data_IF_842090943244
#
_entry.id   IF_842090943244
#
_cell.length_a   1.000
_cell.length_b   1.000
_cell.length_c   1.000
_cell.angle_alpha   90.00
_cell.angle_beta   90.00
_cell.angle_gamma   90.00
#
_symmetry.space_group_name_H-M   'P 1'
#
loop_
_entity.id
_entity.type
_entity.pdbx_description
1 polymer ?
#
# COMPACT_ATOMS: atom_id res chain seq x y z
N UNK A 1 7.26 -9.91 14.44
CA UNK A 1 7.79 -10.62 13.12
C UNK A 1 6.94 -11.15 12.31
N UNK A 2 6.11 -11.93 13.27
CA UNK A 2 4.89 -12.45 12.43
C UNK A 2 3.73 -11.72 11.62
N UNK A 3 3.66 -11.15 12.31
CA UNK A 3 2.09 -10.02 12.07
C UNK A 3 2.52 -8.50 11.27
N UNK A 4 4.16 -8.09 11.54
CA UNK A 4 4.52 -7.32 10.05
C UNK A 4 4.19 -7.63 8.71
N UNK A 5 4.42 -9.14 8.82
CA UNK A 5 4.12 -9.82 7.45
C UNK A 5 2.54 -9.96 7.16
N UNK A 6 2.09 -9.88 7.75
CA UNK A 6 0.76 -10.23 7.68
C UNK A 6 -0.11 -8.77 7.01
N UNK A 7 0.34 -7.96 7.68
CA UNK A 7 0.12 -6.10 7.28
C UNK A 7 0.45 -6.05 5.69
N UNK A 8 1.79 -6.28 5.12
CA UNK A 8 1.84 -5.90 4.34
C UNK A 8 1.44 -6.54 2.96
N UNK A 9 0.78 -7.80 3.51
CA UNK A 9 -0.19 -8.36 2.65
C UNK A 9 -1.32 -8.05 2.17
N UNK A 10 -2.30 -7.46 2.70
CA UNK A 10 -3.53 -7.19 3.15
C UNK A 10 -3.37 -5.28 2.07
N UNK A 11 -2.59 -4.48 2.22
CA UNK A 11 -2.74 -3.00 1.36
C UNK A 11 -2.85 -3.67 -0.15
N UNK A 12 -2.53 -4.54 -0.78
CA UNK A 12 -1.88 -4.68 -2.01
C UNK A 12 -3.54 -4.79 -3.04
N UNK A 13 -4.62 -4.85 -1.54
CA UNK A 13 -5.63 -5.71 -2.33
C UNK A 13 -6.86 -4.63 -2.79
N UNK A 14 -6.89 -3.51 -2.65
CA UNK A 14 -7.97 -3.08 -2.26
C UNK A 14 -8.11 -1.52 -3.64
N UNK A 15 -7.29 -1.80 -4.45
CA UNK A 15 -7.80 -0.69 -5.68
C UNK A 15 -8.44 -1.37 -6.83
N UNK A 16 -8.88 -2.48 -7.05
CA UNK A 16 -9.90 -3.37 -8.08
C UNK A 16 -11.16 -3.91 -7.72
N UNK A 17 -12.23 -3.21 -6.99
CA UNK A 17 -13.36 -3.15 -7.72
C UNK A 17 -14.43 -1.66 -7.48
N UNK A 18 -15.04 -1.78 -8.90
CA UNK A 18 -16.03 -1.15 -9.01
C UNK A 18 -16.22 -1.35 -10.67
N UNK A 19 -17.36 -1.55 -10.69
CA UNK A 19 -18.90 -1.03 -11.51
C UNK A 19 -19.42 -2.42 -11.95
N UNK A 20 -20.66 -2.98 -12.05
CA UNK A 20 -21.70 -2.34 -11.69
C UNK A 20 -22.74 -2.10 -12.97
N UNK A 21 -24.12 -3.16 -12.68
CA UNK A 21 -25.48 -3.15 -12.72
C UNK A 21 -25.76 -2.42 -14.40
N UNK A 22 -26.93 -3.49 -14.59
CA UNK A 22 -28.10 -3.10 -15.28
C UNK A 22 -28.86 -4.12 -15.92
N UNK A 23 -29.64 -4.79 -15.69
CA UNK A 23 -30.28 -5.68 -16.65
C UNK A 23 -30.95 -5.39 -18.35
N UNK A 24 -31.33 -6.73 -18.43
CA UNK A 24 -32.27 -6.48 -19.96
C UNK A 24 -32.52 -7.90 -20.59
N UNK A 25 -33.42 -8.87 -20.49
CA UNK A 25 -34.19 -9.64 -20.79
C UNK A 25 -33.96 -9.88 -22.73
N UNK A 26 -33.23 -10.08 -23.24
CA UNK A 26 -33.78 -10.92 -24.47
C UNK A 26 -32.77 -12.27 -24.95
N UNK A 27 -33.40 -13.08 -25.73
CA UNK A 27 -32.56 -14.49 -25.39
C UNK A 27 -31.84 -13.88 -27.14
N UNK A 28 -30.39 -13.93 -26.85
CA UNK A 28 -29.30 -14.06 -28.02
C UNK A 28 -28.64 -15.21 -27.92
N UNK A 29 -28.25 -16.11 -29.22
CA UNK A 29 -27.31 -17.11 -28.95
C UNK A 29 -26.07 -16.73 -28.16
N UNK A 30 -25.76 -17.87 -27.15
CA UNK A 30 -25.02 -17.25 -26.17
C UNK A 30 -23.59 -17.33 -26.81
N UNK A 31 -22.75 -16.31 -26.42
CA UNK A 31 -21.35 -16.47 -27.30
C UNK A 31 -20.41 -17.25 -26.22
N UNK A 32 -19.47 -18.05 -27.14
CA UNK A 32 -18.82 -18.74 -26.29
C UNK A 32 -17.58 -18.20 -25.80
N UNK A 33 -18.01 -18.67 -24.25
CA UNK A 33 -17.50 -18.20 -23.18
C UNK A 33 -16.18 -18.09 -23.31
N UNK A 34 -15.71 -16.27 -22.82
CA UNK A 34 -14.18 -15.93 -22.96
C UNK A 34 -13.58 -17.29 -22.14
N UNK A 35 -12.50 -17.55 -23.04
CA UNK A 35 -11.51 -19.04 -22.60
C UNK A 35 -10.53 -18.04 -21.64
N UNK A 36 -11.22 -17.87 -20.23
CA UNK A 36 -10.20 -17.17 -19.04
C UNK A 36 -9.17 -17.72 -18.87
N UNK A 37 -8.35 -16.70 -19.17
CA UNK A 37 -6.55 -17.38 -18.90
C UNK A 37 -6.24 -18.11 -17.88
N UNK A 38 -5.49 -19.15 -17.89
CA UNK A 38 -5.27 -20.08 -16.46
C UNK A 38 -5.20 -18.81 -15.77
N UNK A 39 -5.72 -18.71 -14.37
CA UNK A 39 -5.42 -17.84 -13.29
C UNK A 39 -4.03 -18.27 -13.05
N UNK A 40 -2.72 -17.17 -13.33
CA UNK A 40 -1.55 -17.39 -12.59
C UNK A 40 -1.71 -18.17 -11.14
N UNK A 41 -0.80 -19.19 -10.67
CA UNK A 41 -0.65 -20.17 -9.58
C UNK A 41 -0.23 -18.79 -8.72
N UNK A 42 -1.14 -18.60 -7.85
CA UNK A 42 -0.55 -17.27 -6.64
C UNK A 42 0.66 -17.61 -6.11
N UNK A 43 2.09 -16.91 -6.85
CA UNK A 43 3.37 -17.29 -6.44
C UNK A 43 3.25 -17.39 -4.87
N UNK A 44 3.99 -17.92 -4.17
CA UNK A 44 4.32 -17.55 -2.55
C UNK A 44 4.94 -16.40 -2.35
N UNK A 45 4.10 -15.14 -1.74
CA UNK A 45 4.63 -14.26 -1.14
C UNK A 45 6.05 -14.94 -0.50
N UNK A 46 7.12 -13.87 -1.24
CA UNK A 46 8.17 -13.71 -0.56
C UNK A 46 8.16 -12.50 0.20
N UNK A 47 8.84 -12.37 1.60
CA UNK A 47 9.00 -10.71 2.79
C UNK A 47 10.77 -10.96 2.27
N UNK A 48 10.78 -9.68 1.75
CA UNK A 48 12.08 -9.46 1.96
C UNK A 48 12.77 -9.09 3.57
N UNK A 49 13.94 -9.41 3.48
CA UNK A 49 15.00 -9.24 4.83
C UNK A 49 15.96 -8.40 4.86
N UNK A 50 16.97 -8.26 4.48
CA UNK A 50 18.22 -7.20 4.74
C UNK A 50 17.87 -6.38 3.41
N UNK A 51 17.49 -7.52 2.07
CA UNK A 51 17.78 -6.75 0.76
C UNK A 51 16.46 -7.11 -0.14
N UNK A 52 15.83 -6.45 -0.76
CA UNK A 52 15.10 -7.04 -1.64
C UNK A 52 15.74 -8.15 -2.96
N UNK A 53 15.06 -9.24 -3.08
CA UNK A 53 14.90 -10.07 -4.33
C UNK A 53 14.61 -8.71 -5.36
N UNK A 54 15.08 -9.30 -6.66
CA UNK A 54 14.93 -8.83 -8.08
C UNK A 54 14.53 -10.05 -8.65
N UNK A 55 13.46 -9.90 -9.65
CA UNK A 55 13.32 -10.77 -10.38
C UNK A 55 13.12 -10.21 -12.02
N UNK A 56 12.54 -11.18 -13.38
CA UNK A 56 12.16 -10.84 -14.31
C UNK A 56 10.67 -10.94 -14.20
N UNK A 57 9.96 -9.97 -14.67
CA UNK A 57 8.46 -9.71 -14.97
C UNK A 57 8.29 -11.22 -14.87
N UNK A 58 8.07 -11.97 -15.95
CA UNK A 58 7.72 -13.24 -16.68
C UNK A 58 7.81 -14.12 -15.73
N UNK A 59 8.59 -14.37 -14.76
CA UNK A 59 9.34 -15.36 -13.50
C UNK A 59 7.61 -14.62 -12.34
N UNK A 60 7.10 -13.86 -12.13
CA UNK A 60 6.20 -13.10 -11.31
C UNK A 60 4.78 -13.31 -12.10
N UNK A 61 4.55 -13.67 -13.04
CA UNK A 61 3.90 -13.77 -14.11
C UNK A 61 3.16 -12.29 -14.57
N UNK A 62 3.78 -11.45 -14.83
CA UNK A 62 3.59 -10.33 -15.21
C UNK A 62 4.52 -9.91 -16.89
N UNK A 63 3.64 -9.37 -18.03
CA UNK A 63 5.28 -9.11 -19.17
C UNK A 63 5.60 -8.13 -18.91
N UNK A 64 6.65 -8.20 -19.01
CA UNK A 64 7.65 -7.02 -19.29
C UNK A 64 7.55 -5.86 -20.21
N UNK A 65 7.12 -6.53 -20.90
CA UNK A 65 6.46 -5.10 -21.99
C UNK A 65 5.58 -3.73 -21.28
N UNK A 66 4.40 -4.56 -20.35
CA UNK A 66 3.56 -3.78 -19.31
C UNK A 66 4.54 -3.22 -18.21
N UNK A 67 5.37 -3.76 -17.91
CA UNK A 67 6.17 -3.16 -16.47
C UNK A 67 7.14 -2.04 -17.67
N UNK A 68 7.64 -2.36 -18.65
CA UNK A 68 8.40 -1.36 -19.03
C UNK A 68 8.04 -0.20 -19.59
N UNK A 69 6.14 -0.38 -20.27
CA UNK A 69 5.23 0.61 -20.47
C UNK A 69 5.09 1.62 -19.37
N UNK A 70 4.89 0.75 -18.33
CA UNK A 70 4.30 1.40 -16.87
C UNK A 70 5.76 2.68 -16.60
N UNK A 71 6.84 1.66 -16.55
CA UNK A 71 8.45 2.97 -16.28
C UNK A 71 8.35 3.97 -17.25
N UNK A 72 8.41 3.76 -18.44
CA UNK A 72 7.95 4.79 -19.30
C UNK A 72 6.75 5.97 -19.01
N UNK A 73 6.03 5.59 -18.82
CA UNK A 73 4.93 6.92 -18.51
C UNK A 73 5.35 7.49 -17.89
N UNK A 74 5.73 6.69 -16.48
CA UNK A 74 6.07 7.27 -15.35
C UNK A 74 7.07 8.47 -15.56
N UNK A 75 8.29 8.51 -15.96
CA UNK A 75 9.16 9.05 -16.74
C UNK A 75 9.19 10.18 -17.84
N UNK A 76 7.48 10.17 -18.14
CA UNK A 76 7.06 11.18 -19.55
C UNK A 76 7.65 12.64 -19.19
N UNK A 77 8.02 13.12 -20.02
CA UNK A 77 8.30 15.24 -20.35
C UNK A 77 7.28 15.47 -18.79
N UNK A 78 7.58 16.16 -18.38
CA UNK A 78 6.40 16.99 -17.56
C UNK A 78 5.86 16.39 -16.13
N UNK A 79 6.72 15.17 -15.74
CA UNK A 79 6.91 14.52 -14.58
C UNK A 79 7.86 14.42 -13.79
N UNK A 80 7.78 14.79 -12.47
CA UNK A 80 9.34 15.19 -11.77
C UNK A 80 9.56 14.10 -10.80
N UNK A 81 9.51 12.73 -11.61
CA UNK A 81 9.00 11.14 -10.75
C UNK A 81 10.75 11.00 -10.94
N UNK A 82 11.17 11.21 -9.41
CA UNK A 82 12.27 10.94 -8.91
C UNK A 82 12.75 9.27 -8.96
N UNK A 83 12.26 8.03 -8.93
CA UNK A 83 11.94 6.53 -8.86
C UNK A 83 11.16 6.16 -8.81
N UNK A 84 10.69 5.19 -9.45
CA UNK A 84 9.50 4.02 -9.79
C UNK A 84 10.04 2.75 -9.12
N UNK A 85 9.61 1.87 -8.06
CA UNK A 85 9.80 0.53 -7.87
C UNK A 85 8.10 -0.40 -8.11
N UNK A 86 8.16 -1.33 -8.64
CA UNK A 86 7.18 -1.84 -9.34
C UNK A 86 7.68 -3.94 -8.25
N UNK A 87 7.05 -3.60 -7.43
CA UNK A 87 6.85 -5.30 -6.90
C UNK A 87 5.62 -5.85 -6.71
N UNK A 88 6.01 -7.20 -7.21
CA UNK A 88 4.68 -8.37 -7.06
C UNK A 88 5.27 -9.77 -6.05
N UNK A 89 4.48 -9.97 -5.55
CA UNK A 89 4.87 -11.28 -4.70
C UNK A 89 6.09 -11.03 -3.38
N UNK A 90 6.67 -9.60 -3.54
CA UNK A 90 7.36 -9.23 -2.41
C UNK A 90 8.64 -9.44 -3.19
N UNK A 91 9.05 -9.51 -4.69
CA UNK A 91 10.10 -8.96 -5.31
C UNK A 91 10.26 -7.89 -6.31
N UNK A 92 10.51 -7.34 -6.64
CA UNK A 92 11.04 -6.27 -7.19
C UNK A 92 11.58 -7.29 -8.70
N UNK A 93 9.85 -6.81 -9.98
CA UNK A 93 10.03 -6.74 -10.73
C UNK A 93 10.28 -5.90 -11.99
N UNK A 94 10.51 -4.65 -11.66
CA UNK A 94 11.05 -3.61 -12.23
C UNK A 94 10.99 -2.08 -10.85
N UNK A 95 12.36 -1.52 -11.75
CA UNK A 95 12.81 -0.32 -10.93
C UNK A 95 13.35 0.81 -12.30
N UNK A 96 13.26 2.00 -11.63
CA UNK A 96 13.84 3.21 -12.31
C UNK A 96 13.99 4.26 -11.76
N UNK A 97 15.11 4.92 -11.68
CA UNK A 97 15.03 6.14 -11.38
C UNK A 97 15.68 7.27 -12.32
N UNK A 98 15.60 8.81 -11.87
CA UNK A 98 15.93 9.67 -12.73
C UNK A 98 17.67 9.93 -12.58
N UNK A 99 18.09 10.51 -13.96
CA UNK A 99 19.42 10.53 -13.51
C UNK A 99 20.26 11.19 -12.57
N UNK A 100 20.00 12.18 -11.79
CA UNK A 100 20.29 12.26 -10.60
C UNK A 100 19.65 11.39 -9.28
N UNK A 101 19.22 10.58 -9.39
CA UNK A 101 18.67 9.60 -8.78
C UNK A 101 19.29 7.91 -8.20
N UNK A 102 19.07 7.40 -7.00
CA UNK A 102 19.48 6.26 -7.31
C UNK A 102 18.43 5.43 -6.05
N UNK A 103 18.33 4.13 -6.22
CA UNK A 103 17.69 3.18 -5.14
C UNK A 103 18.50 4.03 -3.25
N UNK A 104 19.19 4.33 -3.45
CA UNK A 104 20.21 5.47 -1.94
C UNK A 104 19.78 6.70 -1.99
N UNK A 105 18.82 7.24 -2.68
CA UNK A 105 18.34 8.59 -2.52
C UNK A 105 17.39 9.04 -1.67
N UNK A 106 17.88 9.91 -0.80
CA UNK A 106 16.28 10.11 0.13
C UNK A 106 15.87 11.09 -0.73
N UNK A 107 13.97 10.80 -0.19
CA UNK A 107 12.99 11.38 -0.69
C UNK A 107 12.19 11.57 0.49
N UNK A 108 11.42 12.95 0.21
CA UNK A 108 10.83 13.31 1.58
C UNK A 108 9.57 12.22 1.22
N UNK A 109 9.18 11.86 2.33
CA UNK A 109 7.88 10.48 2.36
C UNK A 109 7.10 11.12 2.19
N UNK A 110 6.34 12.58 2.73
CA UNK A 110 5.33 13.29 2.39
C UNK A 110 3.86 12.08 3.50
N UNK A 111 3.18 12.23 3.24
CA UNK A 111 1.91 10.98 3.65
C UNK A 111 2.51 10.06 3.60
N UNK A 112 2.82 9.67 2.74
CA UNK A 112 3.19 7.90 3.32
C UNK A 112 3.99 7.20 4.68
N UNK A 113 4.52 8.83 5.17
CA UNK A 113 5.06 8.66 6.72
C UNK A 113 3.92 8.21 7.50
N UNK A 114 2.76 8.49 7.25
CA UNK A 114 1.87 7.88 7.89
C UNK A 114 1.37 6.18 8.22
N UNK A 115 1.63 5.98 7.39
CA UNK A 115 1.58 4.17 7.08
C UNK A 115 2.58 4.06 7.94
N UNK A 116 3.74 4.68 7.98
CA UNK A 116 4.86 3.92 8.96
C UNK A 116 4.11 4.30 10.49
N UNK A 117 3.22 5.23 10.69
CA UNK A 117 3.09 5.57 11.79
C UNK A 117 1.56 4.47 12.24
N UNK A 118 1.11 4.13 11.64
CA UNK A 118 -0.08 3.24 11.84
C UNK A 118 0.59 1.94 12.20
N UNK A 119 1.57 1.10 11.61
CA UNK A 119 2.20 -0.03 11.51
C UNK A 119 2.94 0.11 13.16
N UNK A 120 4.00 1.35 13.51
CA UNK A 120 4.04 1.60 14.87
C UNK A 120 3.31 1.46 16.04
N UNK A 121 2.10 2.00 15.67
CA UNK A 121 0.84 1.90 16.68
C UNK A 121 0.21 0.23 16.93
N UNK A 122 0.54 -0.79 15.48
CA UNK A 122 0.35 -1.62 15.92
C UNK A 122 1.36 -2.86 16.26
N UNK A 123 2.58 -2.17 16.50
CA UNK A 123 3.38 -2.68 17.18
C UNK A 123 3.43 -2.88 18.42
N UNK A 124 3.12 -1.45 18.94
CA UNK A 124 2.80 -0.85 20.08
C UNK A 124 1.61 -1.16 20.42
N UNK A 125 0.29 -1.60 20.22
CA UNK A 125 -0.73 -2.37 20.61
C UNK A 125 -0.38 -4.11 20.92
N UNK A 126 0.67 -3.95 19.57
CA UNK A 126 0.57 -6.09 20.25
C UNK A 126 1.70 -6.16 21.29
N UNK A 127 2.98 -5.17 21.67
CA UNK A 127 3.89 -5.32 22.63
C UNK A 127 3.17 -5.11 24.09
N UNK A 128 1.50 -4.21 24.36
CA UNK A 128 0.97 -3.70 25.35
C UNK A 128 1.55 -2.35 25.19
N UNK A 129 1.94 -2.17 25.04
CA UNK A 129 2.20 -0.36 25.28
C UNK A 129 1.08 0.19 24.96
N UNK A 130 0.26 0.28 24.28
CA UNK A 130 -1.02 0.46 23.88
C UNK A 130 -2.37 -0.67 24.12
N UNK A 131 -3.09 -0.31 24.81
CA UNK A 131 -4.31 -1.72 25.37
C UNK A 131 -5.22 -1.69 24.44
N UNK A 132 -5.22 -0.30 24.00
CA UNK A 132 -6.82 -0.54 22.92
C UNK A 132 -6.44 1.17 21.96
N UNK A 133 -6.64 1.03 20.93
CA UNK A 133 -6.69 2.29 19.86
C UNK A 133 -7.71 3.19 19.96
N UNK A 134 -8.79 2.47 21.04
CA UNK A 134 -9.88 3.13 21.07
C UNK A 134 -10.12 4.09 22.53
N UNK A 135 -8.62 4.22 23.27
CA UNK A 135 -7.81 5.33 24.25
C UNK A 135 -8.37 5.97 23.87
N UNK A 136 -8.69 7.42 24.51
CA UNK A 136 -7.84 8.78 24.49
C UNK A 136 -6.36 8.44 24.14
N UNK A 137 -6.01 9.73 22.64
CA UNK A 137 -4.69 9.63 23.15
C UNK A 137 -4.19 10.41 24.08
N UNK A 138 -4.51 11.68 25.08
CA UNK A 138 -4.45 12.42 25.85
C UNK A 138 -3.37 11.04 26.74
N UNK A 139 -4.08 10.08 27.32
CA UNK A 139 -3.41 8.81 27.85
C UNK A 139 -2.06 8.55 27.21
N UNK A 140 -1.74 9.52 26.16
CA UNK A 140 0.26 8.75 25.85
C UNK A 140 0.75 10.54 25.47
N UNK A 141 -0.27 11.46 25.68
CA UNK A 141 -0.08 12.68 25.01
C UNK A 141 -0.33 13.66 26.20
N UNK A 142 0.17 13.82 27.17
CA UNK A 142 0.58 14.76 28.74
C UNK A 142 0.40 15.94 28.55
N UNK A 143 0.86 16.63 27.93
CA UNK A 143 0.66 18.07 27.23
C UNK A 143 -0.91 18.49 26.71
N UNK A 144 -1.84 17.21 25.91
CA UNK A 144 -3.24 17.47 25.91
C UNK A 144 -4.17 17.39 26.84
N UNK A 145 -3.51 17.05 28.41
CA UNK A 145 -4.59 16.57 29.79
C UNK A 145 -4.89 18.43 30.33
N UNK A 146 -6.37 18.53 30.46
CA UNK A 146 -7.20 19.97 30.48
C UNK A 146 -6.99 20.80 29.11
N UNK A 147 -7.08 19.99 28.19
CA UNK A 147 -7.06 20.88 26.66
C UNK A 147 -8.67 21.01 26.58
N UNK A 148 -9.76 19.87 26.64
CA UNK A 148 -10.65 19.81 26.31
C UNK A 148 -10.14 18.36 25.11
N UNK A 149 -9.25 18.06 25.04
CA UNK A 149 -8.88 16.78 24.16
C UNK A 149 -9.37 15.62 24.03
N UNK A 150 -9.49 14.95 25.30
CA UNK A 150 -9.55 14.01 26.19
C UNK A 150 -10.85 12.61 25.35
N UNK A 151 -11.67 13.51 24.59
CA UNK A 151 -12.22 12.60 23.24
C UNK A 151 -11.82 12.33 22.06
N UNK A 152 -10.61 12.84 22.19
CA UNK A 152 -9.64 12.35 21.01
C UNK A 152 -8.86 10.95 21.20
N UNK A 153 -9.26 9.76 20.64
CA UNK A 153 -9.00 8.40 20.31
C UNK A 153 -7.40 8.15 19.69
N UNK A 154 -6.89 7.26 19.84
CA UNK A 154 -5.93 6.19 18.72
C UNK A 154 -6.15 6.63 17.71
N UNK A 155 -7.65 5.76 17.72
CA UNK A 155 -8.52 5.36 15.93
C UNK A 155 -8.73 6.62 15.65
N UNK A 156 -9.37 7.64 16.28
CA UNK A 156 -9.74 9.05 15.32
C UNK A 156 -8.45 9.88 14.70
N UNK A 157 -7.30 9.65 15.19
CA UNK A 157 -6.09 10.07 14.65
C UNK A 157 -5.56 9.23 13.47
N UNK A 158 -5.80 8.01 13.47
CA UNK A 158 -5.38 7.03 12.78
C UNK A 158 -6.24 7.20 11.57
N UNK A 159 -7.89 7.38 11.56
CA UNK A 159 -8.66 7.83 10.80
C UNK A 159 -8.84 9.38 9.98
N UNK A 160 -7.86 10.05 10.34
CA UNK A 160 -7.92 11.80 9.66
C UNK A 160 -9.11 12.07 9.96
N UNK A 161 -9.68 11.85 11.55
CA UNK A 161 -10.89 12.66 11.68
C UNK A 161 -10.46 13.30 13.13
N UNK A 162 -9.41 13.24 13.70
CA UNK A 162 -9.46 13.69 14.82
C UNK A 162 -10.79 15.32 15.32
N UNK A 163 -10.90 15.99 14.40
CA UNK A 163 -11.20 17.54 14.45
C UNK A 163 -10.10 18.56 15.01
N UNK A 164 -8.99 18.29 14.78
CA UNK A 164 -7.23 19.02 15.38
C UNK A 164 -7.90 19.51 13.87
N UNK A 165 -7.74 21.29 14.30
CA UNK A 165 -7.22 22.09 13.16
C UNK A 165 -5.83 21.69 12.63
N UNK A 166 -5.71 22.02 11.52
CA UNK A 166 -4.52 22.21 10.69
C UNK A 166 -3.49 23.28 11.43
N UNK A 167 -2.83 23.60 12.26
CA UNK A 167 -2.49 25.40 12.40
C UNK A 167 -1.53 25.51 11.53
#
# INVERSE_FOLDING_TARGET
IHYLKSLVSCFLAIVLSSCGGGGGNTSNPVPPEPVTPPQPSVGVTKFPDLDWDVEDPEVANVMSVGVNEALDYAFRDNKNTQGVVIVRHGVIIGERYSDDKSQYSLATSWSTGKSFASALIGIALEKGYINSIDESAETYLPEWVGTGKTEITIRSILEMRSGLSAG
#
